data_IF_123365820729
#
_entry.id   IF_123365820729
#
_cell.length_a   1.000
_cell.length_b   1.000
_cell.length_c   1.000
_cell.angle_alpha   90.00
_cell.angle_beta   90.00
_cell.angle_gamma   90.00
#
_symmetry.space_group_name_H-M   'P 1'
#
loop_
_entity.id
_entity.type
_entity.pdbx_description
1 polymer ?
#
# COMPACT_ATOMS: atom_id res chain seq x y z
N UNK A 1 11.76 8.11 10.54
CA UNK A 1 10.12 7.72 10.15
C UNK A 1 9.74 8.19 8.78
N UNK A 2 8.88 6.96 8.28
CA UNK A 2 8.33 6.99 7.19
C UNK A 2 7.29 8.42 6.89
N UNK A 3 7.73 9.11 6.22
CA UNK A 3 6.07 9.96 5.93
C UNK A 3 5.32 9.65 5.68
N UNK A 4 4.87 8.44 5.64
CA UNK A 4 3.51 8.25 5.23
C UNK A 4 2.49 7.33 6.10
N UNK A 5 2.69 7.25 7.38
CA UNK A 5 1.45 7.37 8.56
C UNK A 5 1.07 9.16 8.42
N UNK A 6 1.64 9.96 8.51
CA UNK A 6 1.21 11.76 8.55
C UNK A 6 0.15 12.15 7.36
N UNK A 7 0.84 11.28 5.73
CA UNK A 7 -0.30 11.45 4.83
C UNK A 7 -1.07 11.10 5.03
N UNK A 8 -1.86 9.52 5.69
CA UNK A 8 -2.44 8.63 5.58
C UNK A 8 -3.42 9.36 6.95
N UNK A 9 -3.23 9.79 7.73
CA UNK A 9 -3.81 11.02 8.91
C UNK A 9 -4.74 12.13 8.15
N UNK A 10 -3.80 12.85 6.83
CA UNK A 10 -4.31 13.52 6.10
C UNK A 10 -4.76 13.83 4.94
N UNK A 11 -4.92 12.16 4.47
CA UNK A 11 -6.00 11.39 3.64
C UNK A 11 -6.00 10.47 3.86
N UNK A 12 -7.27 9.80 4.28
CA UNK A 12 -7.81 8.94 4.39
C UNK A 12 -7.29 7.71 3.51
N UNK A 13 -7.00 6.74 3.38
CA UNK A 13 -7.38 5.81 2.58
C UNK A 13 -5.99 5.91 1.36
N UNK A 14 -5.31 7.11 1.44
CA UNK A 14 -4.06 7.51 0.17
C UNK A 14 -2.62 6.22 0.65
N UNK A 15 -2.61 5.82 1.98
CA UNK A 15 -1.63 5.09 2.56
C UNK A 15 -2.38 3.46 2.49
N UNK A 16 -3.20 3.30 2.40
CA UNK A 16 -3.95 1.82 1.75
C UNK A 16 -3.89 1.42 0.11
N UNK A 17 -4.18 2.84 -0.69
CA UNK A 17 -3.35 2.60 -1.83
C UNK A 17 -2.32 2.22 -2.57
N UNK A 18 -1.33 2.79 -1.58
CA UNK A 18 -0.08 2.49 -1.95
C UNK A 18 0.50 1.06 -1.29
N UNK A 19 -0.25 0.57 -0.66
CA UNK A 19 -0.53 -1.10 -0.27
C UNK A 19 -1.19 -2.41 -1.18
N UNK A 20 -1.23 -1.89 -2.15
CA UNK A 20 -2.57 -2.80 -3.06
C UNK A 20 -3.61 -2.90 -2.88
N UNK A 21 -4.08 -2.34 -1.44
CA UNK A 21 -5.61 -2.54 -0.78
C UNK A 21 -6.24 -1.37 -1.47
N UNK A 22 -6.28 -1.68 -3.02
CA UNK A 22 -6.98 -0.28 -3.68
C UNK A 22 -8.28 -0.45 -3.38
N UNK A 23 -9.40 -1.16 -3.15
CA UNK A 23 -10.81 -1.30 -2.78
C UNK A 23 -11.06 -0.87 -1.21
N UNK A 24 -9.86 -1.29 -0.46
CA UNK A 24 -10.66 -0.05 0.61
C UNK A 24 -9.82 1.08 0.98
N UNK A 25 -8.87 1.32 0.18
CA UNK A 25 -8.67 2.78 -0.20
C UNK A 25 -9.10 3.49 -0.80
N UNK A 26 -9.53 2.93 -2.02
CA UNK A 26 -10.91 4.15 -2.49
C UNK A 26 -12.19 4.23 -1.93
N UNK A 27 -12.33 3.10 -1.14
CA UNK A 27 -14.21 3.20 -0.46
C UNK A 27 -13.92 4.16 0.73
N UNK A 28 -12.76 4.09 0.93
CA UNK A 28 -12.74 5.37 2.46
C UNK A 28 -12.26 6.63 1.72
N UNK A 29 -11.21 6.65 0.79
CA UNK A 29 -11.14 8.01 -0.01
C UNK A 29 -12.60 8.43 -0.67
N UNK A 30 -13.50 7.66 -1.27
CA UNK A 30 -14.78 8.40 -1.23
C UNK A 30 -16.10 8.60 -0.47
N UNK A 31 -15.37 7.98 0.38
CA UNK A 31 -16.61 8.26 1.93
C UNK A 31 -16.34 9.32 2.20
N UNK A 32 -14.41 10.07 2.45
CA UNK A 32 -13.66 11.35 2.61
C UNK A 32 -14.23 12.47 1.52
N UNK A 33 -14.38 12.21 0.25
CA UNK A 33 -14.42 12.79 -0.73
C UNK A 33 -16.22 13.56 -0.70
N UNK A 34 -17.21 12.81 -0.45
CA UNK A 34 -18.09 12.74 -0.30
C UNK A 34 -18.54 13.62 1.19
N UNK A 35 -17.99 13.02 2.39
CA UNK A 35 -17.92 14.24 3.39
C UNK A 35 -17.95 15.54 3.28
N UNK A 36 -16.13 15.74 2.60
CA UNK A 36 -16.11 16.87 2.09
C UNK A 36 -17.45 18.22 1.34
N UNK A 37 -17.65 16.92 0.02
CA UNK A 37 -18.62 17.57 -0.35
C UNK A 37 -20.02 18.15 0.47
N UNK A 38 -20.23 17.41 1.05
CA UNK A 38 -21.73 17.59 1.95
C UNK A 38 -21.30 18.82 2.90
N UNK A 39 -19.75 19.14 3.66
CA UNK A 39 -19.72 20.26 4.41
C UNK A 39 -19.58 21.78 3.44
N UNK A 40 -18.92 21.47 1.93
CA UNK A 40 -19.23 22.75 1.05
C UNK A 40 -20.23 23.12 0.54
N UNK A 41 -20.84 22.12 0.36
CA UNK A 41 -22.44 22.18 0.01
C UNK A 41 -23.46 22.37 0.37
N UNK A 42 -23.88 22.04 1.58
CA UNK A 42 -24.86 22.18 2.76
C UNK A 42 -24.96 23.23 3.16
N UNK A 43 -24.23 24.60 2.83
CA UNK A 43 -24.49 26.10 2.94
C UNK A 43 -25.05 26.56 1.50
N UNK A 44 -24.87 25.66 0.74
CA UNK A 44 -25.41 26.57 -0.81
C UNK A 44 -27.13 26.04 -1.37
N UNK A 45 -27.48 24.82 -0.13
CA UNK A 45 -28.43 24.27 -0.47
C UNK A 45 -29.50 24.34 0.70
N UNK A 46 -29.36 24.37 1.86
CA UNK A 46 -30.36 24.45 3.45
C UNK A 46 -30.14 25.37 3.93
N UNK A 47 -31.05 25.53 4.83
CA UNK A 47 -31.58 26.73 5.85
C UNK A 47 -30.69 26.56 6.81
N UNK A 48 -30.09 27.39 8.06
CA UNK A 48 -29.10 27.40 8.89
C UNK A 48 -28.67 26.28 8.99
N UNK A 49 -30.42 26.27 10.42
CA UNK A 49 -30.70 24.58 11.53
C UNK A 49 -30.04 23.38 10.37
N UNK A 50 -30.58 23.42 8.91
CA UNK A 50 -29.87 21.94 8.86
C UNK A 50 -28.66 22.09 8.34
N UNK A 51 -27.97 23.21 8.23
CA UNK A 51 -26.50 22.93 7.50
C UNK A 51 -25.77 22.31 8.90
N UNK A 52 -26.21 23.40 9.81
CA UNK A 52 -25.56 22.68 11.38
C UNK A 52 -25.64 21.40 11.23
N UNK A 53 -26.62 20.93 11.47
CA UNK A 53 -26.73 18.74 11.20
C UNK A 53 -26.28 18.03 10.56
N UNK A 54 -25.89 18.19 9.34
CA UNK A 54 -25.31 18.22 8.16
C UNK A 54 -23.68 18.25 8.26
N UNK A 55 -23.38 19.09 8.69
CA UNK A 55 -22.04 19.76 9.13
C UNK A 55 -21.49 19.04 9.97
N UNK A 56 -21.86 18.56 10.81
CA UNK A 56 -21.40 17.69 12.11
C UNK A 56 -21.55 16.43 11.68
N UNK A 57 -23.01 15.46 10.86
CA UNK A 57 -22.68 14.43 10.46
C UNK A 57 -21.49 14.41 9.61
N UNK A 58 -21.05 14.97 8.68
CA UNK A 58 -19.93 15.00 7.93
C UNK A 58 -18.93 15.22 8.93
N UNK A 59 -18.60 15.83 9.85
CA UNK A 59 -17.55 16.43 10.68
C UNK A 59 -16.92 14.48 11.02
N UNK A 60 -18.28 13.46 11.40
CA UNK A 60 -18.05 12.20 12.38
C UNK A 60 -18.02 11.66 11.12
N UNK A 61 -18.67 11.73 9.70
CA UNK A 61 -17.79 10.59 8.85
C UNK A 61 -16.75 10.86 8.46
N UNK A 62 -15.77 12.03 8.59
CA UNK A 62 -14.88 12.41 8.27
C UNK A 62 -14.08 11.73 9.30
N UNK A 63 -13.96 12.03 10.94
CA UNK A 63 -13.29 11.62 11.75
C UNK A 63 -13.63 9.92 11.98
N UNK A 64 -14.01 9.52 11.57
CA UNK A 64 -14.87 7.78 11.27
C UNK A 64 -13.99 7.16 10.65
N UNK A 65 -14.10 7.73 9.21
CA UNK A 65 -13.36 7.12 8.09
C UNK A 65 -11.57 7.48 8.57
N UNK A 66 -11.18 8.50 8.87
CA UNK A 66 -9.72 8.81 9.49
C UNK A 66 -9.86 7.36 10.56
N UNK A 67 -10.46 7.32 11.38
CA UNK A 67 -10.01 6.25 12.80
C UNK A 67 -10.05 4.98 12.10
N UNK A 68 -11.06 4.82 11.19
CA UNK A 68 -11.13 3.43 10.69
C UNK A 68 -9.39 3.15 9.48
N UNK A 69 -9.57 4.13 8.85
CA UNK A 69 -8.19 4.45 7.80
C UNK A 69 -6.67 4.11 8.60
N UNK A 70 -6.83 4.38 10.00
CA UNK A 70 -5.53 4.22 11.24
C UNK A 70 -5.98 3.34 11.55
N UNK A 71 -6.49 2.70 12.15
CA UNK A 71 -6.48 0.96 12.19
C UNK A 71 -6.73 0.21 11.72
N UNK A 72 -6.85 0.04 10.21
CA UNK A 72 -6.88 -0.78 9.22
C UNK A 72 -5.27 -0.59 9.08
N UNK A 73 -4.71 0.78 8.77
CA UNK A 73 -3.04 1.01 8.70
C UNK A 73 -2.50 0.43 9.77
N UNK A 74 -2.85 0.23 10.75
CA UNK A 74 -1.99 -0.03 12.28
C UNK A 74 -2.11 -1.69 12.01
N UNK A 75 -3.36 -2.19 12.31
CA UNK A 75 -3.43 -3.90 11.72
C UNK A 75 -2.74 -4.15 10.38
N UNK A 76 -2.42 -3.71 9.29
CA UNK A 76 -1.37 -3.89 8.37
C UNK A 76 -0.51 -3.33 8.26
N UNK A 77 0.01 -2.66 9.22
CA UNK A 77 1.70 -2.19 9.72
C UNK A 77 2.52 -3.58 9.76
N UNK A 78 1.39 -4.34 10.64
CA UNK A 78 2.26 -5.40 11.59
C UNK A 78 2.92 -5.91 9.78
N UNK A 79 4.25 -6.45 9.86
CA UNK A 79 4.74 -7.43 8.58
C UNK A 79 4.06 -8.45 9.16
N UNK A 80 3.46 -9.03 7.93
CA UNK A 80 2.69 -10.44 8.03
C UNK A 80 3.61 -11.35 7.27
N UNK A 81 5.19 -11.82 8.15
CA UNK A 81 5.92 -12.64 7.21
C UNK A 81 5.67 -13.55 6.14
N UNK A 82 6.17 -13.45 5.59
CA UNK A 82 5.81 -14.47 3.93
C UNK A 82 6.14 -15.95 5.08
N UNK A 83 5.22 -16.69 4.60
CA UNK A 83 5.26 -18.16 5.29
C UNK A 83 6.60 -18.78 4.20
N UNK A 84 7.46 -19.04 4.92
CA UNK A 84 8.78 -19.89 4.43
C UNK A 84 8.64 -20.44 3.15
N UNK A 85 7.54 -21.54 3.37
CA UNK A 85 6.90 -22.09 2.04
C UNK A 85 6.52 -21.74 0.98
N UNK A 86 5.69 -20.41 0.99
CA UNK A 86 5.28 -19.91 0.13
C UNK A 86 6.70 -19.21 -0.97
N UNK A 87 7.54 -18.53 0.07
CA UNK A 87 8.98 -18.30 -0.53
C UNK A 87 9.34 -19.28 -1.12
N UNK A 88 9.88 -20.49 -0.56
CA UNK A 88 10.01 -21.75 -1.64
C UNK A 88 9.73 -22.06 -2.61
N UNK A 89 8.36 -22.06 -2.52
CA UNK A 89 7.38 -22.17 -3.78
C UNK A 89 7.56 -21.05 -4.45
N UNK A 90 7.63 -19.82 -4.26
CA UNK A 90 8.13 -18.76 -5.41
C UNK A 90 8.84 -18.75 -6.14
N UNK A 91 10.26 -19.44 -4.78
CA UNK A 91 12.09 -19.53 -5.51
C UNK A 91 11.55 -20.55 -6.86
N UNK A 92 10.84 -21.55 -6.31
CA UNK A 92 10.75 -22.87 -7.08
C UNK A 92 10.47 -22.23 -8.33
N UNK A 93 9.43 -21.62 -8.63
CA UNK A 93 8.75 -21.11 -10.03
C UNK A 93 9.68 -20.51 -10.63
N UNK A 94 9.97 -19.14 -10.09
CA UNK A 94 10.97 -18.14 -10.60
C UNK A 94 11.88 -18.71 -11.39
N UNK A 95 12.83 -20.05 -10.68
CA UNK A 95 13.95 -20.87 -11.17
C UNK A 95 13.76 -21.38 -12.56
N UNK A 96 12.51 -22.16 -11.99
CA UNK A 96 12.17 -23.10 -13.60
C UNK A 96 11.41 -22.26 -14.06
N UNK A 97 11.07 -21.06 -14.22
CA UNK A 97 10.86 -20.16 -15.67
C UNK A 97 12.02 -19.87 -16.11
N UNK A 98 12.88 -19.09 -15.46
CA UNK A 98 14.13 -18.53 -15.72
C UNK A 98 15.35 -19.74 -16.72
N UNK A 99 15.13 -20.71 -15.87
CA UNK A 99 16.04 -22.09 -16.21
C UNK A 99 15.29 -22.30 -17.93
N UNK A 100 14.40 -22.28 -17.92
CA UNK A 100 13.44 -22.34 -19.81
C UNK A 100 13.66 -21.71 -20.37
N UNK A 101 14.28 -20.46 -20.10
CA UNK A 101 14.16 -19.63 -20.82
C UNK A 101 13.16 -18.42 -20.76
N UNK A 102 12.13 -18.80 -20.16
CA UNK A 102 10.93 -17.99 -20.24
C UNK A 102 10.82 -16.61 -19.13
N UNK A 103 11.73 -15.46 -19.19
CA UNK A 103 12.12 -14.67 -18.75
C UNK A 103 10.88 -13.65 -18.46
N UNK A 104 9.64 -13.63 -19.62
CA UNK A 104 8.83 -12.84 -19.26
C UNK A 104 7.88 -13.36 -17.89
N UNK A 105 7.58 -14.63 -17.64
CA UNK A 105 7.05 -15.36 -16.84
C UNK A 105 7.75 -15.50 -15.46
N UNK A 106 9.20 -15.76 -15.10
CA UNK A 106 10.01 -15.20 -14.85
C UNK A 106 10.28 -13.96 -13.71
N UNK A 107 10.14 -12.98 -14.72
CA UNK A 107 10.18 -11.23 -13.86
C UNK A 107 8.15 -11.11 -13.53
N UNK A 108 7.27 -11.82 -14.48
CA UNK A 108 6.10 -11.90 -13.76
C UNK A 108 6.08 -12.05 -12.46
N UNK A 109 6.51 -13.51 -11.77
CA UNK A 109 6.28 -14.17 -10.84
C UNK A 109 7.27 -13.44 -9.80
N UNK A 110 8.19 -12.70 -10.15
CA UNK A 110 9.22 -11.95 -9.06
C UNK A 110 8.59 -10.97 -8.92
N UNK A 111 7.98 -9.97 -9.78
CA UNK A 111 7.00 -9.03 -9.15
C UNK A 111 6.22 -9.39 -8.48
N UNK A 112 5.34 -10.50 -8.45
CA UNK A 112 4.50 -11.03 -7.46
C UNK A 112 4.95 -11.33 -6.24
N UNK A 113 5.99 -12.02 -6.45
CA UNK A 113 6.68 -11.86 -4.85
C UNK A 113 7.30 -10.48 -4.24
N UNK A 114 7.69 -10.07 -5.09
CA UNK A 114 8.39 -8.56 -4.93
C UNK A 114 6.79 -7.61 -3.72
N UNK A 115 5.62 -8.19 -4.68
CA UNK A 115 4.44 -6.90 -4.21
C UNK A 115 4.22 -7.80 -3.10
N UNK A 116 4.19 -8.86 -2.73
CA UNK A 116 3.49 -9.65 -1.34
C UNK A 116 4.61 -9.39 -0.04
N UNK A 117 5.77 -9.22 -0.65
CA UNK A 117 7.29 -9.05 0.34
C UNK A 117 8.25 -7.86 0.18
N UNK A 118 7.57 -7.05 0.17
CA UNK A 118 8.23 -5.66 -0.09
C UNK A 118 9.36 -5.12 0.89
N UNK A 119 9.24 -5.65 1.75
CA UNK A 119 10.27 -5.42 2.62
C UNK A 119 11.19 -6.12 3.28
N UNK A 120 10.84 -7.33 2.56
CA UNK A 120 12.08 -8.59 2.56
C UNK A 120 13.13 -8.18 1.29
N UNK A 121 14.39 -8.20 2.09
CA UNK A 121 15.52 -8.23 0.74
C UNK A 121 15.65 -8.96 -0.19
N UNK A 122 15.67 -10.45 -0.09
CA UNK A 122 15.82 -11.05 -0.73
C UNK A 122 14.59 -11.00 -1.41
N UNK A 123 13.53 -10.50 -1.58
CA UNK A 123 12.71 -10.48 -2.98
C UNK A 123 12.79 -9.67 -4.00
N UNK A 124 13.80 -8.83 -3.37
CA UNK A 124 14.31 -7.39 -4.61
C UNK A 124 15.24 -8.04 -5.05
N UNK A 125 15.87 -8.97 -4.61
CA UNK A 125 17.67 -9.67 -5.14
C UNK A 125 16.91 -10.64 -6.51
N UNK A 126 16.14 -11.22 -5.98
CA UNK A 126 15.03 -11.88 -6.75
C UNK A 126 14.59 -11.46 -8.25
N UNK A 127 13.72 -10.15 -7.69
CA UNK A 127 13.74 -9.62 -9.43
C UNK A 127 15.09 -9.15 -9.66
N UNK A 128 15.82 -8.64 -9.01
CA UNK A 128 17.16 -7.68 -9.49
C UNK A 128 17.79 -8.70 -10.13
N UNK A 129 17.63 -10.52 -10.08
CA UNK A 129 18.26 -11.60 -10.81
C UNK A 129 17.92 -11.35 -11.95
N UNK A 130 16.15 -11.65 -12.48
CA UNK A 130 15.37 -12.12 -13.48
C UNK A 130 15.29 -11.36 -14.30
N UNK A 131 15.59 -9.59 -13.68
CA UNK A 131 14.88 -8.39 -14.24
C UNK A 131 15.76 -7.72 -15.86
N UNK A 132 15.35 -7.27 -16.43
CA UNK A 132 16.38 -6.35 -17.28
C UNK A 132 16.51 -5.45 -16.92
N UNK A 133 17.96 -4.64 -17.51
CA UNK A 133 18.47 -3.50 -17.15
C UNK A 133 17.37 -2.22 -17.95
N UNK A 134 16.28 -1.15 -16.97
CA UNK A 134 17.27 -0.65 -16.18
C UNK A 134 16.25 -0.91 -14.81
N UNK A 135 15.28 -2.01 -14.96
CA UNK A 135 14.56 -2.66 -13.56
C UNK A 135 16.08 -3.24 -12.77
N UNK A 136 16.67 -3.86 -13.15
CA UNK A 136 17.73 -4.74 -12.47
C UNK A 136 18.34 -3.80 -11.39
N UNK A 137 18.66 -2.59 -11.95
CA UNK A 137 19.39 -1.69 -10.86
C UNK A 137 18.71 -1.16 -9.65
N UNK A 138 17.83 -0.52 -10.28
CA UNK A 138 16.47 -0.32 -9.36
C UNK A 138 15.89 -1.24 -8.20
N UNK A 139 16.09 -2.46 -8.85
CA UNK A 139 15.57 -3.73 -7.63
C UNK A 139 17.12 -4.09 -6.88
N UNK A 140 17.88 -3.90 -7.29
CA UNK A 140 19.29 -4.21 -6.36
C UNK A 140 19.80 -2.95 -5.13
N UNK A 141 19.48 -1.59 -5.86
CA UNK A 141 18.90 -0.69 -4.60
C UNK A 141 18.18 -0.63 -3.82
N UNK A 142 17.27 -1.30 -4.27
CA UNK A 142 16.26 -1.08 -3.25
C UNK A 142 16.62 -2.68 -1.99
N UNK A 143 16.97 -3.84 -2.49
CA UNK A 143 17.53 -4.59 -2.01
C UNK A 143 18.33 -4.13 -1.23
N UNK A 144 19.45 -3.49 -1.03
CA UNK A 144 20.63 -2.52 -0.46
C UNK A 144 19.98 -1.81 0.91
N UNK A 145 19.59 -0.64 0.00
CA UNK A 145 18.48 0.11 1.49
C UNK A 145 18.09 -0.57 2.48
N UNK A 146 16.97 -1.68 2.38
CA UNK A 146 16.49 -2.84 2.93
C UNK A 146 16.90 -3.07 4.19
N UNK A 147 18.87 -4.00 3.38
CA UNK A 147 19.20 -4.40 4.58
C UNK A 147 20.34 -3.71 5.48
N UNK A 148 20.56 -2.77 4.64
CA UNK A 148 20.84 -1.23 5.41
C UNK A 148 20.03 -0.91 6.77
N UNK A 149 18.85 -0.68 6.26
CA UNK A 149 18.02 -0.48 7.36
C UNK A 149 17.43 -1.22 8.08
N UNK A 150 18.26 -2.52 8.08
CA UNK A 150 18.06 -3.50 8.92
C UNK A 150 18.89 -3.83 9.94
N UNK A 151 19.92 -3.14 9.35
CA UNK A 151 21.58 -3.62 10.32
C UNK A 151 21.75 -2.13 11.37
N UNK A 152 21.03 -1.51 11.10
CA UNK A 152 21.06 0.26 11.41
C UNK A 152 20.02 0.16 12.82
N UNK A 153 19.36 -1.05 12.98
CA UNK A 153 18.38 -1.00 14.53
C UNK A 153 18.88 -2.05 14.88
#
# INVERSE_FOLDING_TARGET
MSPIPAINILVPGSGLLLRDRLMLGCGLLLIWIFALGLLLVAPLLMTPDGVAQLRLLALLLWLGAGLVGGVVWWFWEADTPLADDLLRDYHGRIAQAYLQGDQAQAQALAHELVRRGRRLPVTWELLALVAASPLRERAAARAQALRQARRGI
#
